data_IF_925470058755
#
_entry.id   IF_925470058755
#
_cell.length_a   1.000
_cell.length_b   1.000
_cell.length_c   1.000
_cell.angle_alpha   90.00
_cell.angle_beta   90.00
_cell.angle_gamma   90.00
#
_symmetry.space_group_name_H-M   'P 1'
#
loop_
_entity.id
_entity.type
_entity.pdbx_description
1 polymer ?
#
# COMPACT_ATOMS: atom_id res chain seq x y z
N UNK A 1 -17.83 -1.20 -24.54
CA UNK A 1 -17.57 0.23 -23.75
C UNK A 1 -16.33 0.03 -23.05
N UNK A 2 -15.33 0.66 -23.43
CA UNK A 2 -14.23 0.72 -22.39
C UNK A 2 -14.63 1.15 -21.28
N UNK A 3 -14.21 0.31 -19.96
CA UNK A 3 -13.85 0.95 -18.42
C UNK A 3 -12.86 2.33 -18.03
N UNK A 4 -13.54 3.55 -18.35
CA UNK A 4 -12.54 4.49 -18.70
C UNK A 4 -12.15 4.55 -17.29
N UNK A 5 -12.16 4.46 -15.95
CA UNK A 5 -11.59 4.00 -14.84
C UNK A 5 -10.63 3.26 -14.68
N UNK A 6 -10.58 2.07 -15.60
CA UNK A 6 -9.65 0.84 -15.96
C UNK A 6 -7.96 1.65 -15.17
N UNK A 7 -7.76 2.94 -15.17
CA UNK A 7 -6.62 3.48 -14.62
C UNK A 7 -6.92 3.42 -13.05
N UNK A 8 -7.79 3.58 -12.70
CA UNK A 8 -7.67 3.77 -11.03
C UNK A 8 -7.91 2.17 -10.20
N UNK A 9 -7.62 1.02 -11.04
CA UNK A 9 -8.28 -0.16 -10.47
C UNK A 9 -6.92 -0.93 -10.66
N UNK A 10 -5.93 -1.87 -9.80
CA UNK A 10 -5.01 -2.06 -9.69
C UNK A 10 -4.92 -3.24 -11.12
N UNK A 11 -3.99 -3.32 -11.57
CA UNK A 11 -3.95 -4.25 -13.09
C UNK A 11 -4.15 -5.27 -12.70
N UNK A 12 -3.47 -6.05 -11.52
CA UNK A 12 -3.88 -7.68 -10.87
C UNK A 12 -5.94 -8.07 -9.95
N UNK A 13 -6.41 -7.07 -10.32
CA UNK A 13 -7.60 -6.77 -9.94
C UNK A 13 -8.48 -6.79 -11.10
N UNK A 14 -7.75 -6.93 -12.47
CA UNK A 14 -8.61 -7.10 -13.67
C UNK A 14 -8.28 -8.18 -14.52
N UNK A 15 -9.03 -8.85 -14.95
CA UNK A 15 -9.03 -10.22 -15.54
C UNK A 15 -9.77 -10.03 -17.07
N UNK A 16 -8.66 -9.80 -17.79
CA UNK A 16 -9.59 -9.76 -19.10
C UNK A 16 -9.03 -11.04 -20.46
N UNK A 17 -9.86 -11.79 -20.88
CA UNK A 17 -9.82 -12.49 -21.61
C UNK A 17 -9.56 -12.18 -23.33
N UNK A 18 -8.16 -12.39 -23.91
CA UNK A 18 -7.78 -11.83 -25.25
C UNK A 18 -8.18 -12.74 -26.12
N UNK A 19 -8.99 -13.78 -25.95
CA UNK A 19 -10.03 -14.62 -27.15
C UNK A 19 -10.38 -15.82 -25.72
N UNK A 20 -11.65 -15.60 -26.08
CA UNK A 20 -13.18 -15.93 -25.52
C UNK A 20 -14.41 -15.93 -26.19
N UNK A 21 -14.58 -17.56 -26.63
CA UNK A 21 -15.76 -18.04 -27.39
C UNK A 21 -16.85 -18.91 -25.84
N UNK A 22 -18.36 -18.55 -25.91
CA UNK A 22 -19.10 -18.96 -25.08
C UNK A 22 -20.02 -18.87 -26.36
N UNK A 23 -20.50 -20.40 -25.89
CA UNK A 23 -21.74 -20.92 -26.92
C UNK A 23 -21.31 -20.14 -28.29
N UNK A 24 -20.40 -20.34 -29.04
CA UNK A 24 -19.84 -19.94 -30.49
C UNK A 24 -19.88 -18.76 -30.78
N UNK A 25 -20.08 -17.94 -30.01
CA UNK A 25 -19.85 -15.88 -29.77
C UNK A 25 -19.01 -15.90 -29.04
N UNK A 26 -17.93 -14.97 -30.47
CA UNK A 26 -16.93 -14.57 -30.12
C UNK A 26 -17.08 -13.19 -28.63
N UNK A 27 -16.36 -13.44 -27.39
CA UNK A 27 -16.52 -12.04 -26.82
C UNK A 27 -15.28 -11.65 -26.23
N UNK A 28 -14.29 -12.06 -26.73
CA UNK A 28 -12.88 -11.88 -26.95
C UNK A 28 -12.61 -9.92 -26.78
N UNK A 29 -11.84 -9.25 -25.89
CA UNK A 29 -11.68 -8.12 -25.84
C UNK A 29 -12.61 -7.23 -24.35
N UNK A 30 -12.38 -6.03 -24.24
CA UNK A 30 -13.06 -5.28 -23.51
C UNK A 30 -14.31 -5.77 -22.25
N UNK A 31 -15.05 -5.97 -23.41
CA UNK A 31 -16.40 -6.93 -22.88
C UNK A 31 -16.14 -8.27 -22.14
N UNK A 32 -15.16 -8.47 -21.99
CA UNK A 32 -14.28 -9.59 -21.18
C UNK A 32 -13.46 -8.95 -19.67
N UNK A 33 -13.58 -7.96 -19.61
CA UNK A 33 -13.39 -7.38 -18.56
C UNK A 33 -13.75 -7.13 -17.27
N UNK A 34 -13.42 -8.34 -16.55
CA UNK A 34 -14.01 -8.47 -14.96
C UNK A 34 -13.01 -7.54 -14.00
N UNK A 35 -13.67 -7.18 -12.90
CA UNK A 35 -12.93 -6.29 -11.96
C UNK A 35 -13.22 -7.56 -10.89
N UNK A 36 -12.15 -8.02 -10.20
CA UNK A 36 -12.07 -8.50 -8.87
C UNK A 36 -12.49 -7.55 -8.10
N UNK A 37 -13.11 -8.64 -6.45
CA UNK A 37 -13.93 -8.01 -5.40
C UNK A 37 -12.51 -7.43 -4.89
N UNK A 38 -12.82 -5.74 -4.63
CA UNK A 38 -12.00 -4.63 -3.93
C UNK A 38 -12.39 -5.15 -2.28
N UNK A 39 -12.39 -5.69 -1.68
CA UNK A 39 -12.73 -6.14 -0.18
C UNK A 39 -11.80 -6.49 0.45
N UNK A 40 -11.22 -6.15 1.03
CA UNK A 40 -9.77 -6.36 1.78
C UNK A 40 -10.12 -7.20 3.20
N UNK A 41 -9.64 -8.58 3.26
CA UNK A 41 -10.04 -9.75 4.18
C UNK A 41 -8.36 -9.95 4.69
N UNK A 42 -8.00 -9.39 4.51
CA UNK A 42 -6.20 -9.92 4.92
C UNK A 42 -5.78 -9.06 6.51
N UNK A 43 -5.96 -8.51 6.48
CA UNK A 43 -6.09 -7.64 7.69
C UNK A 43 -5.50 -8.52 9.05
N UNK A 44 -3.80 -8.03 9.69
CA UNK A 44 -3.75 -8.34 10.46
C UNK A 44 -4.11 -7.46 11.60
N UNK A 45 -5.03 -7.78 12.55
CA UNK A 45 -5.48 -7.44 13.74
C UNK A 45 -4.24 -6.74 14.88
N UNK A 46 -3.40 -7.92 15.27
CA UNK A 46 -2.35 -8.05 15.34
C UNK A 46 -1.20 -6.96 15.37
N UNK A 47 -0.53 -6.51 14.20
CA UNK A 47 0.25 -5.77 13.56
C UNK A 47 0.65 -5.07 14.78
N UNK A 48 -0.20 -3.88 15.22
CA UNK A 48 0.21 -3.01 15.86
C UNK A 48 0.75 -3.09 17.17
N UNK A 49 0.28 -4.27 18.14
CA UNK A 49 1.06 -4.78 19.20
C UNK A 49 2.50 -5.52 18.89
N UNK A 50 2.46 -6.20 17.62
CA UNK A 50 3.37 -6.98 17.22
C UNK A 50 4.90 -5.90 16.73
N UNK A 51 4.66 -4.96 16.56
CA UNK A 51 5.55 -3.62 16.39
C UNK A 51 5.68 -2.44 17.66
N UNK A 52 4.62 -2.68 18.00
CA UNK A 52 4.67 -1.83 19.77
C UNK A 52 5.71 -2.73 20.50
N UNK A 53 5.42 -3.91 20.52
CA UNK A 53 6.71 -4.79 21.41
C UNK A 53 8.33 -5.17 20.61
N UNK A 54 8.19 -4.55 19.24
CA UNK A 54 9.82 -4.05 18.77
C UNK A 54 10.23 -2.99 19.56
N UNK A 55 11.79 -2.75 19.81
CA UNK A 55 12.79 -1.51 20.04
C UNK A 55 12.24 -0.34 19.22
N UNK A 56 12.07 0.59 19.76
CA UNK A 56 11.51 1.88 18.86
C UNK A 56 10.10 1.87 18.40
N UNK A 57 9.59 0.86 18.73
CA UNK A 57 7.78 0.91 18.00
C UNK A 57 6.96 1.17 19.36
N UNK A 58 7.15 1.45 20.72
CA UNK A 58 6.88 1.92 21.27
C UNK A 58 5.19 2.31 21.53
N UNK A 59 5.67 3.44 20.73
CA UNK A 59 4.62 4.70 20.64
C UNK A 59 3.75 4.93 19.20
N UNK A 60 4.19 3.49 18.32
CA UNK A 60 3.29 4.06 17.28
C UNK A 60 1.95 3.90 17.11
N UNK A 61 1.12 3.56 18.19
CA UNK A 61 0.14 4.05 18.71
C UNK A 61 -0.43 5.44 19.13
N UNK A 62 0.34 6.31 19.03
CA UNK A 62 0.49 7.44 19.12
C UNK A 62 0.38 8.25 18.05
N UNK A 63 0.68 7.88 16.89
CA UNK A 63 0.45 8.52 15.82
C UNK A 63 -0.70 9.15 15.24
N UNK A 64 -1.14 10.31 14.90
CA UNK A 64 -2.17 10.98 14.50
C UNK A 64 -1.86 11.39 12.88
N UNK A 65 -1.10 10.76 12.39
CA UNK A 65 -1.02 11.37 10.64
C UNK A 65 -0.53 12.67 10.33
N UNK A 66 0.40 13.26 11.11
CA UNK A 66 0.59 14.66 11.09
C UNK A 66 1.21 14.71 10.12
N UNK A 67 2.46 13.76 9.31
CA UNK A 67 3.53 14.11 8.39
C UNK A 67 4.83 14.66 8.57
N UNK A 68 4.91 15.28 9.87
CA UNK A 68 6.54 15.29 10.65
C UNK A 68 7.34 14.58 10.04
N UNK A 69 7.30 13.03 9.89
CA UNK A 69 8.31 12.32 9.51
C UNK A 69 8.85 12.32 8.12
N UNK A 70 7.60 12.16 7.29
CA UNK A 70 8.14 12.67 5.97
C UNK A 70 8.47 13.81 5.15
N UNK A 71 8.26 14.98 6.06
CA UNK A 71 8.53 16.09 5.60
C UNK A 71 10.44 16.34 5.70
N UNK A 72 11.01 15.71 7.13
CA UNK A 72 11.90 15.73 7.85
C UNK A 72 12.86 14.39 6.84
N UNK A 73 12.44 13.85 6.12
CA UNK A 73 13.05 12.67 5.61
C UNK A 73 13.67 13.34 4.37
N UNK A 74 14.90 12.89 4.23
CA UNK A 74 16.09 13.20 3.45
C UNK A 74 15.78 11.96 2.25
N UNK A 75 15.32 10.59 2.26
CA UNK A 75 14.91 9.59 1.20
C UNK A 75 13.75 10.56 0.40
N UNK A 76 12.75 10.66 1.17
CA UNK A 76 11.70 11.00 1.23
C UNK A 76 11.77 12.57 -0.11
N UNK A 77 13.23 13.38 -0.34
CA UNK A 77 12.95 14.68 -0.93
C UNK A 77 13.77 14.20 -2.00
N UNK A 78 14.37 12.61 -1.95
CA UNK A 78 15.05 11.91 -3.53
C UNK A 78 14.42 10.87 -4.05
N UNK A 79 13.15 10.60 -3.41
CA UNK A 79 12.13 9.58 -4.11
C UNK A 79 10.49 9.84 -3.32
N UNK A 80 9.86 10.86 -3.79
CA UNK A 80 8.72 10.77 -3.57
C UNK A 80 7.97 10.29 -2.63
N UNK A 81 8.27 8.86 -2.88
CA UNK A 81 7.18 7.77 -3.04
C UNK A 81 7.93 6.95 -1.24
N UNK A 82 9.37 7.19 -1.33
CA UNK A 82 9.26 7.50 0.17
C UNK A 82 8.63 7.97 1.74
N UNK A 83 7.38 7.35 2.14
CA UNK A 83 6.44 8.28 2.95
C UNK A 83 6.57 7.37 3.93
N UNK A 84 7.36 7.50 4.93
CA UNK A 84 7.18 6.72 6.50
C UNK A 84 5.74 6.95 6.94
N UNK A 85 5.05 8.54 7.15
CA UNK A 85 4.03 8.40 7.54
C UNK A 85 2.90 7.49 7.07
N UNK A 86 3.10 7.18 5.81
CA UNK A 86 1.88 6.09 5.19
C UNK A 86 2.13 4.71 5.54
N UNK A 87 3.39 3.92 5.62
CA UNK A 87 3.43 2.98 6.22
C UNK A 87 3.44 2.99 7.67
N UNK A 88 3.33 3.59 8.50
CA UNK A 88 2.76 4.01 10.08
C UNK A 88 1.11 3.77 9.82
N UNK A 89 0.67 4.56 9.05
CA UNK A 89 -0.95 4.03 8.79
C UNK A 89 -1.43 2.86 8.55
N UNK A 90 -0.47 2.10 7.57
CA UNK A 90 -0.40 0.55 6.82
C UNK A 90 -0.29 0.14 7.88
N UNK A 91 0.30 0.14 8.83
CA UNK A 91 0.59 -0.47 10.35
C UNK A 91 -0.36 -0.78 11.07
N UNK A 92 -0.55 0.52 11.57
CA UNK A 92 -2.27 0.63 12.40
C UNK A 92 -3.57 0.03 12.25
N UNK A 93 -3.66 -0.16 10.77
CA UNK A 93 -4.51 -0.77 10.19
C UNK A 93 -4.20 -2.17 10.30
N UNK A 94 -2.77 -2.84 10.20
CA UNK A 94 -2.84 -4.48 9.58
C UNK A 94 -3.16 -4.68 8.22
N UNK A 95 -3.11 -3.42 7.49
CA UNK A 95 -2.50 -3.62 6.30
C UNK A 95 -1.04 -4.54 5.84
N UNK A 96 -0.75 -5.81 5.79
CA UNK A 96 0.47 -6.06 5.46
C UNK A 96 0.90 -6.48 4.13
N UNK A 97 0.11 -7.10 3.68
CA UNK A 97 0.05 -7.06 2.03
C UNK A 97 0.33 -5.63 1.25
N UNK A 98 -0.39 -5.06 2.19
CA UNK A 98 0.08 -3.33 0.88
C UNK A 98 1.30 -2.46 1.32
N UNK A 99 1.73 -3.60 3.09
CA UNK A 99 2.86 -2.82 3.12
C UNK A 99 4.65 -3.75 2.37
N UNK A 100 4.09 -4.54 2.51
CA UNK A 100 5.32 -5.48 1.76
C UNK A 100 5.23 -5.41 -0.02
N UNK A 101 4.21 -4.81 -0.58
CA UNK A 101 4.27 -3.75 -1.55
C UNK A 101 5.94 -2.97 -1.53
N UNK A 102 5.29 -2.18 -0.84
CA UNK A 102 6.70 -0.57 -0.91
C UNK A 102 7.79 -1.18 0.22
N UNK A 103 8.58 -2.89 0.03
CA UNK A 103 9.20 -3.34 1.15
C UNK A 103 10.62 -2.65 0.35
N UNK A 104 11.04 -2.56 -1.14
CA UNK A 104 12.25 -2.22 -1.59
C UNK A 104 12.30 -1.18 -1.74
N UNK A 105 11.48 0.05 -1.32
CA UNK A 105 11.41 1.29 -1.04
C UNK A 105 11.74 1.62 0.68
N UNK A 106 11.14 0.88 1.84
CA UNK A 106 10.82 1.05 2.99
C UNK A 106 12.56 0.54 3.13
N UNK A 107 13.25 -0.41 2.33
CA UNK A 107 14.58 -0.52 2.94
C UNK A 107 16.01 0.57 2.22
N UNK A 108 15.31 1.70 1.37
CA UNK A 108 15.92 2.48 1.70
C UNK A 108 16.36 3.77 2.52
N UNK A 109 15.80 3.40 3.86
CA UNK A 109 15.73 4.21 4.87
C UNK A 109 17.47 3.52 5.66
N UNK A 110 17.82 4.99 5.78
CA UNK A 110 19.53 5.38 5.98
C UNK A 110 19.35 5.38 7.39
N UNK A 111 18.16 5.34 8.11
CA UNK A 111 18.21 5.04 9.82
C UNK A 111 19.17 6.41 10.59
N UNK A 112 18.56 7.42 9.83
CA UNK A 112 19.01 8.85 10.45
C UNK A 112 18.64 9.67 11.25
N UNK A 113 17.36 9.20 11.79
CA UNK A 113 16.50 9.33 13.11
C UNK A 113 15.75 10.94 13.03
N UNK A 114 16.10 11.89 11.73
CA UNK A 114 15.21 12.50 11.67
C UNK A 114 13.92 12.68 11.89
N UNK A 115 13.36 11.72 11.57
CA UNK A 115 11.77 11.32 11.76
C UNK A 115 11.38 11.23 13.34
N UNK A 116 12.44 10.58 14.33
CA UNK A 116 12.39 10.47 15.29
C UNK A 116 12.14 11.68 16.00
N UNK A 117 13.02 12.25 15.89
CA UNK A 117 13.39 13.91 16.50
C UNK A 117 12.44 15.12 16.44
N UNK A 118 11.52 14.71 15.01
CA UNK A 118 10.56 15.92 14.37
C UNK A 118 9.13 14.89 14.80
N UNK A 119 9.00 14.33 15.06
CA UNK A 119 7.76 13.58 15.68
C UNK A 119 7.40 14.43 16.94
N UNK A 120 6.31 15.22 16.60
CA UNK A 120 5.68 15.60 18.45
C UNK A 120 4.84 14.65 19.59
#
# INVERSE_FOLDING_TARGET
MPIHEKHLIRPENLVRNDKLAIEGVDVSGDWSTFIQTRVITDYNEAMQEEIAALPGGEFIHRCWQCGSCTNSCTVNALNPDFNPRYWIYLIRLGMEQELLRDKDIIWQCVSCNKCTYACP
#
